data_IF_560152136503
#
_entry.id   IF_560152136503
#
_cell.length_a   1.000
_cell.length_b   1.000
_cell.length_c   1.000
_cell.angle_alpha   90.00
_cell.angle_beta   90.00
_cell.angle_gamma   90.00
#
_symmetry.space_group_name_H-M   'P 1'
#
loop_
_entity.id
_entity.type
_entity.pdbx_description
1 polymer ?
#
# COMPACT_ATOMS: atom_id res chain seq x y z
N UNK A 1 4.03 -0.34 5.82
CA UNK A 1 4.60 -0.37 5.14
C UNK A 1 4.45 0.85 4.17
N UNK A 2 5.35 1.86 3.67
CA UNK A 2 4.95 2.84 3.24
C UNK A 2 5.70 3.11 1.19
N UNK A 3 4.53 2.42 0.41
CA UNK A 3 4.89 3.14 -1.44
C UNK A 3 4.26 4.35 -1.96
N UNK A 4 5.11 5.20 -2.83
CA UNK A 4 4.51 5.86 -3.97
C UNK A 4 3.21 5.40 -4.40
N UNK A 5 2.43 6.35 -4.64
CA UNK A 5 1.23 6.10 -5.73
C UNK A 5 1.58 5.43 -6.89
N UNK A 6 2.50 5.72 -7.96
CA UNK A 6 3.16 5.40 -8.77
C UNK A 6 3.67 4.06 -8.89
N UNK A 7 3.79 3.19 -7.79
CA UNK A 7 4.22 2.00 -7.44
C UNK A 7 2.80 1.43 -6.80
N UNK A 8 2.65 1.70 -6.52
CA UNK A 8 0.96 1.24 -5.30
C UNK A 8 0.04 0.41 -7.09
N UNK A 9 -0.30 1.71 -7.51
CA UNK A 9 -0.84 1.19 -9.12
C UNK A 9 -0.25 0.22 -9.74
N UNK A 10 0.79 0.40 -9.99
CA UNK A 10 1.15 -1.21 -10.64
C UNK A 10 1.18 -2.39 -9.74
N UNK A 11 1.91 -2.52 -8.87
CA UNK A 11 1.49 -3.48 -8.10
C UNK A 11 0.42 -3.87 -6.63
N UNK A 12 -0.87 -3.15 -6.93
CA UNK A 12 -1.99 -2.68 -6.08
C UNK A 12 -2.47 -4.15 -5.55
N UNK A 13 -2.35 -5.11 -6.43
CA UNK A 13 -2.73 -6.57 -6.58
C UNK A 13 -2.06 -7.81 -5.25
N UNK A 14 -0.62 -7.29 -5.50
CA UNK A 14 0.01 -8.03 -4.44
C UNK A 14 0.01 -6.94 -3.22
N UNK A 15 0.05 -5.88 -3.39
CA UNK A 15 -0.11 -4.76 -1.96
C UNK A 15 -1.02 -5.44 -1.41
N UNK A 16 -2.45 -5.38 -1.93
CA UNK A 16 -3.20 -6.21 -0.93
C UNK A 16 -3.20 -7.28 -0.63
N UNK A 17 -3.20 -8.29 -1.06
CA UNK A 17 -2.49 -9.84 -0.91
C UNK A 17 -1.98 -9.90 0.51
N UNK A 18 -0.92 -9.64 -0.05
CA UNK A 18 0.45 -8.87 1.51
C UNK A 18 -0.37 -8.69 2.80
N UNK A 19 -1.42 -7.61 2.69
CA UNK A 19 -2.11 -7.15 3.99
C UNK A 19 -3.23 -8.01 4.23
N UNK A 20 -4.16 -8.52 3.08
CA UNK A 20 -5.26 -9.99 3.55
C UNK A 20 -4.39 -11.54 4.21
N UNK A 21 -3.23 -11.21 3.84
CA UNK A 21 -2.76 -12.85 4.29
C UNK A 21 -1.53 -11.94 5.80
N UNK A 22 -1.75 -11.15 5.97
CA UNK A 22 -1.20 -10.40 7.37
C UNK A 22 0.67 -10.55 7.44
N UNK A 23 0.79 -10.72 5.88
CA UNK A 23 2.11 -10.53 6.04
C UNK A 23 2.82 -9.02 6.14
N UNK A 24 1.72 -8.41 6.08
CA UNK A 24 1.71 -7.01 6.72
C UNK A 24 0.12 -6.05 7.07
N UNK A 25 0.73 -5.99 8.67
CA UNK A 25 -0.64 -4.96 9.00
C UNK A 25 -1.42 -3.98 8.06
N UNK A 26 -0.32 -3.35 7.40
CA UNK A 26 -0.66 -1.87 6.61
C UNK A 26 0.37 -1.61 5.62
N UNK A 27 -0.35 -0.72 4.50
CA UNK A 27 0.43 0.09 3.75
C UNK A 27 0.14 1.26 3.46
N UNK A 28 1.01 2.04 3.76
CA UNK A 28 0.66 3.48 3.56
C UNK A 28 0.46 4.21 2.06
N UNK A 29 -0.16 4.13 1.17
CA UNK A 29 0.14 5.16 -0.06
C UNK A 29 0.93 6.61 -0.05
N UNK A 30 1.61 7.07 -0.65
CA UNK A 30 1.74 8.52 -1.03
C UNK A 30 2.01 9.29 -1.90
N UNK A 31 1.36 10.59 -1.96
CA UNK A 31 1.52 10.37 -3.32
C UNK A 31 2.29 12.24 -3.12
N UNK A 32 3.35 12.79 -3.76
CA UNK A 32 4.43 13.69 -3.49
C UNK A 32 4.85 13.91 -1.91
N UNK A 33 4.92 13.40 -1.16
CA UNK A 33 5.89 13.03 0.06
C UNK A 33 4.87 12.92 0.97
N UNK A 34 2.94 12.98 0.66
CA UNK A 34 2.59 13.02 1.48
C UNK A 34 1.21 11.81 1.41
N UNK A 35 1.17 11.01 2.85
CA UNK A 35 0.08 9.94 2.72
C UNK A 35 -1.50 10.57 2.42
N UNK A 36 -1.28 9.50 1.54
CA UNK A 36 -2.96 9.91 0.92
C UNK A 36 -4.04 8.94 0.87
N UNK A 37 -3.38 7.60 1.20
CA UNK A 37 -4.42 6.33 1.17
C UNK A 37 -4.07 5.08 2.49
N UNK A 38 -4.20 4.61 2.80
CA UNK A 38 -3.69 3.47 3.65
C UNK A 38 -4.68 2.25 3.54
N UNK A 39 -3.76 0.59 2.76
CA UNK A 39 -4.43 -0.53 2.56
C UNK A 39 -4.26 -1.14 4.12
N UNK A 40 -5.76 -1.36 4.85
CA UNK A 40 -5.59 -1.96 5.61
C UNK A 40 -6.38 -3.57 5.68
N UNK A 41 -6.54 -4.71 6.72
CA UNK A 41 -6.87 -5.92 6.19
C UNK A 41 -8.56 -5.63 6.18
#
# INVERSE_FOLDING_TARGET
MRVNMHDAKTNLSRLVAAVESGETDEVEIARAGHVVARLVP
#
